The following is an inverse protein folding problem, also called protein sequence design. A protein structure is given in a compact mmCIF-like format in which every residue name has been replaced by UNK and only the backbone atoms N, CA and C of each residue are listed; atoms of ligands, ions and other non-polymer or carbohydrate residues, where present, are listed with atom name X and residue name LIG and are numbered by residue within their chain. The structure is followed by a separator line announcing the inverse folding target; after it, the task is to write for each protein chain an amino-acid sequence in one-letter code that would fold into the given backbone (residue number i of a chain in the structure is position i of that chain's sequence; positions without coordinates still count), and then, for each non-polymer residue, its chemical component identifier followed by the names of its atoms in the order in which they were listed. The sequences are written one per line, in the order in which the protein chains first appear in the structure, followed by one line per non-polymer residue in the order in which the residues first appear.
data_IF_450525502214
#
_entry.id   IF_450525502214
#
_cell.length_a   1.000
_cell.length_b   1.000
_cell.length_c   1.000
_cell.angle_alpha   90.00
_cell.angle_beta   90.00
_cell.angle_gamma   90.00
#
_symmetry.space_group_name_H-M   'P 1'
#
loop_
_entity.id
_entity.type
_entity.pdbx_description
1 polymer ?
#
# COMPACT_ATOMS: atom_id res chain seq x y z
N UNK A 1 34.58 48.56 9.20
CA UNK A 1 34.14 46.71 8.70
C UNK A 1 33.00 46.16 9.10
N UNK A 2 31.74 46.47 8.25
CA UNK A 2 30.70 46.00 9.15
C UNK A 2 30.25 44.51 8.41
N UNK A 3 30.30 43.04 9.36
CA UNK A 3 29.63 42.14 8.64
C UNK A 3 27.99 41.93 8.99
N UNK A 4 28.34 42.06 7.37
CA UNK A 4 26.47 41.64 7.15
C UNK A 4 26.11 40.24 7.36
N UNK A 5 25.14 40.43 8.43
CA UNK A 5 24.73 39.53 8.85
C UNK A 5 23.80 38.61 7.31
N UNK A 6 24.13 37.77 6.92
CA UNK A 6 23.09 37.26 5.81
C UNK A 6 22.28 36.11 7.41
N UNK A 7 20.77 36.82 6.91
CA UNK A 7 20.13 36.04 7.54
C UNK A 7 19.69 34.88 6.36
N UNK A 8 20.07 33.84 6.86
CA UNK A 8 19.32 32.33 6.42
C UNK A 8 18.19 32.48 6.34
N UNK A 9 17.12 32.66 6.03
CA UNK A 9 16.19 32.63 5.85
C UNK A 9 15.63 30.92 6.56
N UNK A 10 15.11 30.51 7.74
CA UNK A 10 14.48 29.47 7.45
C UNK A 10 13.44 29.10 6.48
N UNK A 11 14.07 28.07 6.02
CA UNK A 11 12.64 27.41 5.22
C UNK A 11 12.15 26.55 6.05
N UNK A 12 11.14 27.05 7.06
CA UNK A 12 10.69 26.41 7.98
C UNK A 12 9.99 25.66 6.91
N UNK A 13 10.42 24.10 7.28
CA UNK A 13 10.11 22.70 6.82
C UNK A 13 8.46 22.74 7.08
N UNK A 14 8.03 23.43 6.04
CA UNK A 14 6.51 23.16 5.74
C UNK A 14 6.15 21.65 6.14
N UNK A 15 5.78 21.27 7.08
CA UNK A 15 6.15 19.91 7.25
C UNK A 15 4.56 19.36 6.64
N UNK A 16 4.51 18.72 5.69
CA UNK A 16 3.66 18.29 4.75
C UNK A 16 2.54 17.62 5.41
N UNK A 17 1.53 17.88 5.76
CA UNK A 17 0.55 17.60 6.37
C UNK A 17 0.16 16.56 5.41
N UNK A 18 -0.21 15.69 6.26
CA UNK A 18 -0.40 14.78 5.30
C UNK A 18 -1.91 15.31 4.30
N UNK A 19 -2.06 14.75 2.96
CA UNK A 19 -3.37 15.21 2.10
C UNK A 19 -4.73 14.44 3.24
N UNK A 20 -5.68 15.31 3.17
CA UNK A 20 -6.65 15.69 4.46
C UNK A 20 -7.48 14.26 3.39
N UNK A 21 -7.44 12.96 3.67
CA UNK A 21 -8.78 12.18 3.26
C UNK A 21 -9.92 12.87 3.48
N UNK A 22 -10.57 13.16 2.10
CA UNK A 22 -11.98 13.81 1.43
C UNK A 22 -13.08 12.96 2.29
N UNK A 23 -13.94 13.65 2.35
CA UNK A 23 -15.42 13.12 2.95
C UNK A 23 -15.89 11.68 2.20
N UNK A 24 -14.78 11.13 1.31
CA UNK A 24 -15.21 9.65 0.63
C UNK A 24 -14.47 8.68 1.11
N UNK A 25 -13.73 8.62 2.47
CA UNK A 25 -13.23 8.10 3.70
C UNK A 25 -14.41 6.73 4.34
N UNK A 26 -15.52 7.38 4.77
CA UNK A 26 -16.66 6.53 5.20
C UNK A 26 -17.26 5.93 4.22
N UNK A 27 -17.37 6.06 2.76
CA UNK A 27 -18.31 5.54 1.84
C UNK A 27 -17.01 4.14 1.64
N UNK A 28 -15.91 4.43 1.58
CA UNK A 28 -14.82 3.78 1.22
C UNK A 28 -14.92 2.39 2.45
N UNK A 29 -15.07 2.83 3.84
CA UNK A 29 -15.04 1.62 5.13
C UNK A 29 -16.06 1.29 4.99
N UNK A 30 -17.56 1.27 4.10
CA UNK A 30 -18.67 1.08 4.21
C UNK A 30 -18.67 -0.13 3.25
N UNK A 31 -18.04 0.71 1.77
CA UNK A 31 -17.33 -0.43 0.99
C UNK A 31 -16.73 -1.53 1.09
N UNK A 32 -15.62 -1.54 1.88
CA UNK A 32 -14.55 -2.37 2.25
C UNK A 32 -15.38 -3.48 3.23
N UNK A 33 -16.05 -2.99 4.36
CA UNK A 33 -16.82 -3.96 5.12
C UNK A 33 -18.16 -4.62 4.05
N UNK A 34 -18.25 -4.20 2.89
CA UNK A 34 -19.43 -4.94 2.42
C UNK A 34 -18.63 -6.09 1.35
N UNK A 35 -17.60 -5.72 0.75
CA UNK A 35 -16.56 -6.36 0.15
C UNK A 35 -16.55 -7.63 1.44
N UNK A 36 -15.89 -7.43 1.97
CA UNK A 36 -15.63 -8.27 3.09
C UNK A 36 -16.85 -9.17 3.46
N UNK A 37 -17.50 -8.94 3.84
CA UNK A 37 -19.04 -9.40 3.74
C UNK A 37 -19.68 -10.48 2.45
N UNK A 38 -19.64 -9.69 1.42
CA UNK A 38 -19.40 -10.56 0.43
C UNK A 38 -18.60 -11.91 0.04
N UNK A 39 -17.34 -11.58 0.30
CA UNK A 39 -16.34 -12.82 0.31
C UNK A 39 -16.49 -13.47 1.40
N UNK A 40 -17.09 -13.54 2.95
CA UNK A 40 -17.61 -14.40 3.65
C UNK A 40 -18.78 -15.05 2.94
N UNK A 41 -19.55 -14.74 2.61
CA UNK A 41 -20.53 -15.21 1.76
C UNK A 41 -20.00 -16.34 0.64
N UNK A 42 -19.29 -16.09 -0.14
CA UNK A 42 -18.47 -16.80 -1.15
C UNK A 42 -18.03 -17.97 -0.43
N UNK A 43 -17.01 -17.75 -0.08
CA UNK A 43 -16.83 -18.76 0.71
C UNK A 43 -16.80 -20.05 1.60
N UNK A 44 -18.79 -19.28 1.94
CA UNK A 44 -19.58 -20.30 2.90
C UNK A 44 -20.42 -21.13 2.00
N UNK A 45 -20.64 -19.86 0.58
CA UNK A 45 -21.12 -21.03 -0.76
C UNK A 45 -20.49 -22.21 -1.07
N UNK A 46 -19.32 -21.63 -1.38
CA UNK A 46 -18.09 -22.54 -2.05
C UNK A 46 -17.88 -23.63 -1.27
N UNK A 47 -17.89 -23.73 0.29
CA UNK A 47 -17.59 -24.79 1.58
C UNK A 47 -18.62 -25.38 1.12
N UNK A 48 -20.05 -24.97 0.99
CA UNK A 48 -21.31 -25.81 1.02
C UNK A 48 -21.39 -26.89 -0.06
N UNK A 49 -20.97 -25.89 -1.02
CA UNK A 49 -20.84 -26.74 -2.85
C UNK A 49 -20.07 -27.63 -2.97
N UNK A 50 -18.68 -27.20 -2.58
CA UNK A 50 -17.87 -27.97 -3.21
C UNK A 50 -16.95 -28.53 -1.96
N UNK A 51 -17.33 -28.82 -0.66
CA UNK A 51 -16.98 -28.85 0.50
C UNK A 51 -15.23 -27.80 0.83
N UNK A 52 -15.18 -28.34 2.51
CA UNK A 52 -13.89 -27.75 3.32
C UNK A 52 -12.80 -27.67 2.61
N UNK A 53 -12.36 -29.14 2.09
CA UNK A 53 -11.32 -29.96 1.84
C UNK A 53 -10.45 -29.25 0.32
N UNK A 54 -12.06 -28.84 -0.31
CA UNK A 54 -11.41 -28.47 -2.08
C UNK A 54 -11.06 -26.78 -2.00
N UNK A 55 -11.68 -26.31 -1.06
CA UNK A 55 -12.07 -24.98 -0.58
C UNK A 55 -10.45 -24.51 0.09
N UNK A 56 -10.03 -25.35 0.68
CA UNK A 56 -9.40 -24.73 2.03
C UNK A 56 -8.03 -25.60 1.88
N UNK A 57 -7.56 -25.90 0.52
CA UNK A 57 -6.62 -27.01 -0.26
C UNK A 57 -5.15 -26.13 -0.70
N UNK A 58 -4.04 -26.58 -0.41
CA UNK A 58 -2.92 -26.49 -0.72
C UNK A 58 -3.33 -25.74 -2.44
N UNK A 59 -2.82 -25.15 -2.92
CA UNK A 59 -3.45 -24.50 -4.42
C UNK A 59 -4.72 -24.52 -5.04
N UNK A 60 -5.33 -24.15 -3.81
CA UNK A 60 -6.91 -24.04 -3.80
C UNK A 60 -7.61 -22.36 -4.38
N UNK A 61 -8.81 -22.64 -3.96
CA UNK A 61 -9.67 -21.37 -4.24
C UNK A 61 -9.07 -19.96 -3.63
N UNK A 62 -8.75 -20.42 -2.15
CA UNK A 62 -8.50 -19.67 -1.05
C UNK A 62 -6.86 -19.04 -1.44
N UNK A 63 -6.06 -19.51 -1.65
CA UNK A 63 -4.85 -19.38 -1.76
C UNK A 63 -4.59 -18.89 -3.24
N UNK A 64 -5.22 -19.03 -4.39
CA UNK A 64 -4.88 -18.27 -5.21
C UNK A 64 -5.86 -16.85 -5.24
N UNK A 65 -6.65 -16.16 -4.07
CA UNK A 65 -7.41 -15.43 -4.04
C UNK A 65 -6.39 -14.00 -2.62
N UNK A 66 -5.84 -15.28 -2.20
CA UNK A 66 -4.77 -14.55 -1.42
C UNK A 66 -3.49 -13.93 -2.37
N UNK A 67 -3.08 -14.77 -2.77
CA UNK A 67 -1.91 -14.57 -4.22
C UNK A 67 -2.59 -13.43 -5.05
N UNK A 68 -3.77 -13.45 -5.56
CA UNK A 68 -4.60 -12.20 -6.31
C UNK A 68 -4.69 -10.76 -5.26
N UNK A 69 -4.76 -11.15 -4.03
CA UNK A 69 -5.18 -10.11 -3.30
C UNK A 69 -3.84 -9.34 -2.78
N UNK A 70 -2.74 -10.05 -2.53
CA UNK A 70 -1.59 -9.83 -2.40
C UNK A 70 -0.72 -8.94 -3.59
N UNK A 71 -0.73 -9.84 -4.81
CA UNK A 71 -0.27 -9.19 -6.20
C UNK A 71 -0.62 -7.56 -6.04
N UNK A 72 -2.44 -7.97 -6.12
CA UNK A 72 -2.96 -6.59 -5.84
C UNK A 72 -2.52 -5.26 -5.45
N UNK A 73 -2.52 -5.47 -4.06
CA UNK A 73 -1.80 -5.00 -3.12
C UNK A 73 -0.37 -4.42 -3.55
N UNK A 74 0.30 -5.19 -3.89
CA UNK A 74 1.79 -4.57 -3.84
C UNK A 74 1.79 -3.71 -5.19
N UNK A 75 0.93 -3.90 -5.80
CA UNK A 75 0.78 -2.67 -7.30
C UNK A 75 0.53 -1.62 -7.06
N UNK A 76 -0.98 -1.85 -6.55
CA UNK A 76 -1.21 -0.58 -5.95
C UNK A 76 -0.16 0.10 -5.07
N UNK A 77 0.61 -0.24 -4.20
CA UNK A 77 1.74 0.84 -3.41
C UNK A 77 2.74 0.91 -3.87
N UNK A 78 3.01 0.23 -4.69
CA UNK A 78 3.85 0.66 -5.88
C UNK A 78 3.92 1.57 -7.23
N UNK A 79 2.16 1.93 -7.32
CA UNK A 79 2.09 2.54 -8.25
C UNK A 79 1.76 3.98 -7.46
N UNK A 80 1.25 3.66 -5.82
CA UNK A 80 1.17 4.86 -5.12
C UNK A 80 2.32 5.73 -4.61
N UNK A 81 3.83 5.07 -4.75
CA UNK A 81 5.05 4.84 -4.61
C UNK A 81 5.56 6.05 -5.86
N UNK A 82 5.26 5.82 -6.97
CA UNK A 82 5.43 6.34 -8.70
C UNK A 82 4.80 8.08 -8.26
N UNK A 83 3.79 7.84 -7.88
CA UNK A 83 3.01 9.19 -7.56
C UNK A 83 3.34 10.02 -6.54
N UNK A 84 3.53 9.91 -5.33
CA UNK A 84 4.02 10.59 -4.38
C UNK A 84 5.70 10.58 -3.92
N UNK A 85 6.07 11.95 -3.72
CA UNK A 85 7.50 12.45 -3.82
C UNK A 85 7.50 11.98 -1.99
N UNK A 86 6.77 11.88 -1.36
CA UNK A 86 6.71 11.90 -0.19
C UNK A 86 6.05 10.65 0.18
N UNK A 87 6.71 9.94 1.10
CA UNK A 87 6.56 8.31 1.67
C UNK A 87 6.93 7.22 0.41
N UNK A 88 7.56 8.00 -0.17
CA UNK A 88 8.16 6.79 -1.61
C UNK A 88 8.83 5.56 -1.11
N UNK A 89 9.85 5.72 -0.07
CA UNK A 89 10.51 4.94 0.43
C UNK A 89 10.04 3.64 1.21
N UNK A 90 9.19 4.47 2.06
CA UNK A 90 7.76 3.22 2.53
C UNK A 90 7.12 2.54 1.89
N UNK A 91 6.04 2.98 0.91
CA UNK A 91 5.54 2.55 -0.39
C UNK A 91 6.28 1.43 -0.88
N UNK A 92 7.52 1.71 -1.48
CA UNK A 92 8.55 0.72 -2.29
C UNK A 92 8.70 -0.40 -1.34
N UNK A 93 8.99 -0.16 -0.25
CA UNK A 93 9.47 -1.68 0.90
C UNK A 93 8.42 -2.32 1.08
N UNK A 94 6.98 -1.54 1.71
CA UNK A 94 6.03 -2.04 1.74
C UNK A 94 5.48 -2.59 0.68
N UNK A 95 5.84 -2.37 -0.47
CA UNK A 95 5.33 -3.22 -2.02
C UNK A 95 6.09 -4.56 -2.46
N UNK A 96 7.22 -4.52 -1.95
CA UNK A 96 7.92 -5.21 -2.12
C UNK A 96 7.82 -6.89 -1.05
N UNK A 97 7.38 -6.03 0.16
CA UNK A 97 7.27 -7.24 1.27
C UNK A 97 5.95 -7.90 0.73
N UNK A 98 4.79 -6.97 0.25
CA UNK A 98 3.97 -7.73 -0.24
C UNK A 98 3.90 -8.66 -1.54
N UNK A 99 4.62 -8.30 -2.15
CA UNK A 99 4.90 -8.61 -3.28
C UNK A 99 5.83 -10.22 -3.09
N UNK A 100 6.59 -10.07 -2.16
CA UNK A 100 7.06 -11.64 -1.82
C UNK A 100 6.26 -12.07 -0.85
N UNK A 101 5.47 -11.65 0.00
CA UNK A 101 4.41 -12.44 0.74
C UNK A 101 3.65 -13.07 -0.57
N UNK A 102 3.40 -12.28 -1.74
CA UNK A 102 2.77 -13.26 -2.73
C UNK A 102 3.33 -14.13 -3.65
N UNK A 103 4.54 -14.44 -3.42
CA UNK A 103 5.60 -15.37 -4.41
C UNK A 103 5.71 -16.16 -3.28
N UNK A 104 5.63 -16.24 -1.75
CA UNK A 104 5.46 -17.19 -1.26
C UNK A 104 4.18 -18.35 -1.21
N UNK A 105 3.21 -17.76 -1.17
CA UNK A 105 1.86 -18.23 -1.53
C UNK A 105 2.04 -19.01 -2.93
N UNK A 106 2.93 -18.86 -3.71
CA UNK A 106 2.90 -19.39 -5.05
C UNK A 106 4.28 -20.24 -4.84
N UNK A 107 4.48 -21.11 -3.94
CA UNK A 107 5.77 -21.87 -3.56
C UNK A 107 5.85 -23.22 -4.47
N UNK A 108 4.72 -23.45 -4.16
CA UNK A 108 4.53 -24.93 -5.31
C UNK A 108 4.28 -25.04 -6.22
N UNK A 109 3.83 -23.71 -6.75
CA UNK A 109 3.26 -23.45 -8.88
C UNK A 109 5.40 -23.11 -9.26
N UNK A 110 6.38 -22.02 -8.03
CA UNK A 110 7.73 -21.96 -8.50
C UNK A 110 8.10 -23.27 -8.46
N UNK A 111 7.91 -24.28 -7.90
CA UNK A 111 8.96 -25.62 -7.65
C UNK A 111 8.58 -26.75 -8.20
N UNK A 112 7.39 -26.64 -8.70
CA UNK A 112 6.91 -27.26 -10.16
C UNK A 112 7.55 -27.10 -11.41
N UNK A 113 7.57 -25.46 -11.54
CA UNK A 113 8.01 -25.24 -13.24
C UNK A 113 9.77 -25.47 -12.95
N UNK A 114 10.41 -24.89 -12.16
CA UNK A 114 11.63 -24.06 -12.19
C UNK A 114 12.42 -25.19 -11.27
N UNK A 115 12.80 -25.17 -9.81
CA UNK A 115 13.03 -25.56 -8.52
C UNK A 115 12.81 -25.56 -7.78
N UNK A 116 13.33 -26.54 -6.59
CA UNK A 116 13.45 -26.26 -5.04
C UNK A 116 13.50 -24.58 -4.25
N UNK A 117 12.35 -24.23 -3.74
CA UNK A 117 12.41 -23.07 -3.10
C UNK A 117 13.01 -22.21 -4.27
N UNK A 118 12.24 -21.86 -5.27
CA UNK A 118 12.87 -20.73 -6.50
C UNK A 118 12.37 -19.52 -6.52
N UNK A 119 10.88 -19.53 -5.57
CA UNK A 119 10.46 -18.46 -5.28
C UNK A 119 11.65 -17.28 -4.55
N UNK A 120 11.73 -18.06 -3.35
CA UNK A 120 13.08 -17.26 -2.69
C UNK A 120 13.81 -16.13 -3.62
N UNK A 121 14.45 -17.14 -4.84
CA UNK A 121 15.73 -16.78 -5.72
C UNK A 121 15.48 -15.43 -6.91
N UNK A 122 13.91 -16.42 -7.33
CA UNK A 122 13.50 -15.35 -8.87
C UNK A 122 12.16 -13.92 -8.23
N UNK A 123 11.75 -14.28 -7.34
CA UNK A 123 10.73 -12.75 -6.71
C UNK A 123 11.85 -12.43 -5.40
N UNK A 124 12.14 -12.77 -4.39
CA UNK A 124 12.42 -13.15 -3.06
C UNK A 124 13.96 -12.19 -3.29
N UNK A 125 15.30 -12.30 -4.02
CA UNK A 125 16.18 -12.09 -4.40
C UNK A 125 15.75 -10.23 -5.05
N UNK A 126 15.43 -10.23 -6.26
CA UNK A 126 14.88 -8.59 -6.86
C UNK A 126 14.13 -7.90 -6.47
N UNK A 127 12.84 -8.49 -5.28
CA UNK A 127 12.48 -7.27 -4.36
C UNK A 127 13.02 -7.28 -3.03
N UNK A 128 13.68 -7.89 -2.28
CA UNK A 128 14.77 -7.40 -1.71
C UNK A 128 16.05 -6.64 -2.22
N UNK A 129 16.58 -6.46 -3.20
CA UNK A 129 17.28 -5.47 -4.12
C UNK A 129 16.60 -4.07 -4.20
N UNK A 130 15.45 -4.49 -4.47
CA UNK A 130 14.70 -3.09 -4.53
C UNK A 130 14.38 -2.09 -3.90
N UNK A 131 14.08 -2.92 -2.67
CA UNK A 131 13.50 -2.64 -1.28
C UNK A 131 14.89 -2.11 -0.54
N UNK A 132 16.08 -2.71 -0.35
CA UNK A 132 17.20 -2.25 -0.23
C UNK A 132 17.64 -0.74 -0.77
N UNK A 133 17.98 -0.78 -1.86
CA UNK A 133 17.74 0.47 -2.84
C UNK A 133 17.64 1.53 -2.47
N UNK A 134 15.70 1.46 -2.52
CA UNK A 134 15.16 2.33 -1.67
C UNK A 134 15.49 2.70 -0.52
N UNK A 135 15.76 1.91 0.43
CA UNK A 135 16.32 2.19 2.08
C UNK A 135 17.32 3.17 1.92
N UNK A 136 18.32 2.89 0.64
CA UNK A 136 19.67 3.45 1.11
C UNK A 136 19.84 4.58 0.54
N UNK A 137 18.83 4.65 -0.35
CA UNK A 137 18.76 6.20 -1.26
C UNK A 137 17.78 6.82 -0.39
N UNK A 138 17.04 6.29 0.04
CA UNK A 138 15.84 6.89 0.94
C UNK A 138 16.12 7.46 2.50
N UNK A 139 17.76 6.78 2.85
CA UNK A 139 18.08 6.73 4.33
C UNK A 139 17.29 7.97 4.99
N UNK A 140 17.64 9.31 4.80
CA UNK A 140 17.75 10.38 5.57
C UNK A 140 16.22 10.78 5.57
N UNK A 141 15.15 10.32 4.84
CA UNK A 141 13.89 10.62 4.70
C UNK A 141 12.88 9.75 5.89
N UNK A 142 13.10 8.62 5.65
CA UNK A 142 12.80 7.20 5.54
C UNK A 142 11.86 7.46 7.58
N UNK A 143 12.47 8.11 8.20
CA UNK A 143 11.87 8.41 9.89
C UNK A 143 10.89 9.41 9.78
N UNK A 144 11.47 10.54 8.92
CA UNK A 144 9.84 11.34 8.71
C UNK A 144 8.58 10.66 7.87
N UNK A 145 9.26 10.00 7.16
CA UNK A 145 8.09 9.69 6.17
C UNK A 145 7.01 8.46 6.95
N UNK A 146 7.85 7.82 7.57
CA UNK A 146 7.48 6.62 8.58
C UNK A 146 6.37 7.79 9.35
N UNK A 147 6.87 8.18 10.02
CA UNK A 147 6.51 9.23 11.45
C UNK A 147 4.58 9.69 10.80
N UNK A 148 4.89 10.45 9.69
CA UNK A 148 3.74 10.84 8.40
C UNK A 148 2.84 10.10 7.99
N UNK A 149 3.50 8.80 7.18
CA UNK A 149 2.99 7.72 6.64
C UNK A 149 1.71 6.71 7.97
N UNK A 150 2.30 6.33 8.91
CA UNK A 150 1.94 5.25 9.93
C UNK A 150 0.65 6.13 10.57
N UNK A 151 0.72 7.55 10.01
CA UNK A 151 -0.54 8.02 11.01
C UNK A 151 -1.87 8.05 9.73
N UNK A 152 -1.49 7.70 8.47
CA UNK A 152 -2.58 7.89 7.29
C UNK A 152 -3.18 6.32 7.48
N UNK A 153 -4.66 6.12 7.41
CA UNK A 153 -5.41 5.17 7.21
C UNK A 153 -4.91 3.81 6.62
N UNK A 154 -4.43 4.49 5.24
CA UNK A 154 -3.63 3.14 4.66
C UNK A 154 -2.62 2.37 5.62
N UNK A 155 -1.36 3.14 5.98
CA UNK A 155 -0.08 2.36 6.48
C UNK A 155 -1.04 1.78 8.09
N UNK A 156 -2.30 2.37 8.49
CA UNK A 156 -2.80 1.52 9.64
C UNK A 156 -3.51 0.54 9.28
N UNK A 157 -4.10 0.25 8.55
CA UNK A 157 -4.74 -1.12 7.74
C UNK A 157 -3.52 -1.66 7.27
N UNK A 158 -2.64 -1.43 6.62
CA UNK A 158 -1.73 -2.18 6.19
C UNK A 158 -0.27 -2.83 7.47
N UNK A 159 -0.19 -2.29 8.61
CA UNK A 159 0.10 -2.56 9.97
C UNK A 159 -0.65 -3.26 10.44
N UNK A 160 -2.04 -3.09 10.95
CA UNK A 160 -2.82 -4.34 11.22
C UNK A 160 -2.82 -5.84 10.32
N UNK A 161 -3.35 -5.85 9.05
CA UNK A 161 -3.09 -6.82 8.13
C UNK A 161 -1.74 -7.43 8.41
N UNK A 162 -0.52 -6.94 8.32
CA UNK A 162 0.62 -7.22 8.30
C UNK A 162 0.24 -8.17 9.60
N UNK A 163 0.51 -7.23 10.85
CA UNK A 163 0.72 -7.60 11.93
C UNK A 163 -0.40 -9.11 12.22
N UNK A 164 -1.08 -9.08 11.89
CA UNK A 164 -2.02 -9.73 11.79
C UNK A 164 -1.71 -11.18 10.99
N UNK A 165 -1.33 -10.94 9.54
CA UNK A 165 -1.16 -12.74 9.04
C UNK A 165 0.04 -12.83 10.03
N UNK A 166 1.33 -12.05 10.36
CA UNK A 166 2.79 -12.57 10.99
C UNK A 166 2.41 -13.15 12.55
N UNK A 167 1.50 -12.83 13.44
CA UNK A 167 1.00 -13.08 14.34
C UNK A 167 -0.08 -14.12 14.70
N UNK A 168 -1.23 -13.63 14.27
CA UNK A 168 -2.29 -14.54 14.59
C UNK A 168 -2.39 -15.54 13.96
N UNK A 169 -2.04 -15.65 12.38
CA UNK A 169 -1.88 -16.93 11.34
C UNK A 169 -0.83 -17.60 12.02
N UNK A 170 0.05 -16.77 12.29
CA UNK A 170 1.39 -18.41 12.66
C UNK A 170 0.65 -19.08 14.32
N UNK A 171 -0.20 -18.34 14.94
CA UNK A 171 -0.56 -18.88 16.26
C UNK A 171 -1.66 -20.37 15.79
N UNK A 172 -2.27 -20.25 14.95
CA UNK A 172 -2.92 -21.25 13.87
C UNK A 172 -2.77 -22.09 13.94
N UNK A 173 -1.37 -21.74 13.30
CA UNK A 173 -0.49 -23.16 12.64
C UNK A 173 0.17 -23.97 13.60
N UNK A 174 0.13 -23.79 14.87
CA UNK A 174 0.72 -24.21 16.11
C UNK A 174 -0.20 -25.64 16.43
N UNK A 175 0.37 -27.18 16.32
CA UNK A 175 -0.52 -28.44 16.13
C UNK A 175 -1.14 -28.65 17.81
N UNK A 176 -0.80 -27.89 18.77
CA UNK A 176 -0.77 -28.17 20.50
C UNK A 176 -2.40 -28.14 20.33
N UNK A 177 -2.36 -26.47 19.69
CA UNK A 177 -3.91 -25.51 19.74
C UNK A 177 -4.78 -26.25 19.55
N UNK A 178 -5.27 -27.62 18.80
CA UNK A 178 -6.11 -27.90 18.07
C UNK A 178 -6.33 -28.99 18.54
N UNK A 179 -5.11 -30.14 19.02
CA UNK A 179 -5.18 -31.08 19.75
C UNK A 179 -5.22 -31.19 20.77
N UNK A 180 -5.36 -30.37 21.95
CA UNK A 180 -5.58 -30.42 23.33
C UNK A 180 -6.93 -30.10 23.65
N UNK A 181 -7.97 -28.95 22.67
CA UNK A 181 -9.25 -28.92 23.13
C UNK A 181 -10.01 -29.90 22.56
N UNK A 182 -10.02 -31.04 21.89
CA UNK A 182 -10.93 -32.22 21.13
C UNK A 182 -11.98 -31.00 20.37
N UNK A 183 -11.53 -30.21 19.82
CA UNK A 183 -12.50 -29.15 18.86
C UNK A 183 -13.01 -30.01 17.83
N UNK A 184 -12.40 -30.99 17.02
CA UNK A 184 -12.80 -31.49 16.15
C UNK A 184 -12.53 -32.94 15.98
N UNK A 185 -13.27 -33.68 14.71
CA UNK A 185 -12.89 -35.24 14.94
C UNK A 185 -11.51 -35.55 13.15
N UNK A 186 -11.81 -34.33 12.67
CA UNK A 186 -10.71 -33.97 11.52
C UNK A 186 -9.69 -32.56 11.97
N UNK A 187 -8.71 -32.73 13.35
CA UNK A 187 -8.08 -31.31 13.73
C UNK A 187 -7.06 -30.83 12.60
N UNK A 188 -6.41 -31.78 11.75
CA UNK A 188 -5.48 -31.50 11.05
C UNK A 188 -6.20 -29.85 9.67
N UNK A 189 -7.60 -30.73 9.09
CA UNK A 189 -8.28 -30.71 8.17
C UNK A 189 -8.97 -28.99 8.54
N UNK A 190 -9.37 -28.75 10.15
CA UNK A 190 -9.96 -27.49 10.80
C UNK A 190 -8.32 -26.43 10.92
N UNK A 191 -7.36 -26.94 11.23
CA UNK A 191 -6.52 -26.19 11.71
C UNK A 191 -6.24 -25.57 10.01
N UNK A 192 -5.88 -26.55 9.01
CA UNK A 192 -5.76 -25.85 7.56
C UNK A 192 -6.73 -24.98 7.14
N UNK A 193 -7.83 -24.92 7.07
CA UNK A 193 -9.27 -24.30 6.96
C UNK A 193 -9.11 -23.49 7.52
N UNK A 194 -8.62 -22.94 8.96
CA UNK A 194 -8.72 -21.92 9.86
C UNK A 194 -7.63 -20.95 9.48
N UNK A 195 -6.29 -21.26 9.16
CA UNK A 195 -4.99 -20.52 8.79
C UNK A 195 -4.97 -20.30 7.65
N UNK A 196 -5.66 -20.87 6.29
CA UNK A 196 -6.26 -20.43 5.33
C UNK A 196 -7.10 -18.96 5.27
N UNK A 197 -8.12 -19.25 5.47
CA UNK A 197 -9.33 -18.31 6.16
C UNK A 197 -8.63 -17.03 7.27
N UNK A 198 -7.59 -17.15 7.93
CA UNK A 198 -7.11 -16.42 8.46
C UNK A 198 -6.56 -15.58 8.02
N UNK A 199 -4.96 -16.21 6.94
CA UNK A 199 -4.50 -15.49 6.35
C UNK A 199 -5.38 -14.66 5.04
N UNK A 200 -6.28 -15.31 4.18
CA UNK A 200 -7.41 -14.45 3.29
C UNK A 200 -7.35 -13.35 3.71
N UNK A 201 -8.19 -13.10 5.32
CA UNK A 201 -8.18 -12.15 6.12
C UNK A 201 -7.73 -10.71 5.84
N UNK A 202 -6.15 -11.50 6.34
CA UNK A 202 -5.04 -10.53 6.37
C UNK A 202 -4.50 -10.04 4.93
N UNK A 203 -4.55 -10.66 3.94
CA UNK A 203 -4.54 -10.51 2.55
C UNK A 203 -5.59 -9.09 1.99
N UNK A 204 -6.44 -9.25 2.55
CA UNK A 204 -7.56 -8.78 2.50
C UNK A 204 -7.42 -7.17 2.91
N UNK A 205 -6.95 -7.17 4.15
CA UNK A 205 -6.62 -5.80 4.66
C UNK A 205 -5.45 -4.98 3.91
N UNK A 206 -4.24 -5.85 3.22
CA UNK A 206 -3.34 -5.69 2.91
C UNK A 206 -3.78 -4.54 1.21
N UNK A 207 -4.73 -5.40 0.71
CA UNK A 207 -5.31 -5.34 -0.38
C UNK A 207 -6.21 -3.48 -0.59
N UNK A 208 -6.87 -3.46 0.67
CA UNK A 208 -7.89 -2.30 1.17
C UNK A 208 -6.60 -1.21 1.52
N UNK A 209 -5.69 -1.74 2.36
CA UNK A 209 -4.22 -0.69 2.25
C UNK A 209 -3.78 -0.48 0.93
N UNK A 210 -3.66 -1.31 0.05
CA UNK A 210 -3.38 -0.65 -1.30
C UNK A 210 -4.19 0.48 -1.81
N UNK A 211 -5.55 -0.16 -1.96
CA UNK A 211 -6.77 1.11 -2.39
C UNK A 211 -6.58 2.63 -1.36
N UNK A 212 -5.87 2.65 -0.24
CA UNK A 212 -6.17 3.54 0.15
C UNK A 212 -4.67 4.56 0.27
N UNK A 213 -3.67 3.81 -0.29
CA UNK A 213 -2.49 4.18 -0.94
C UNK A 213 -2.56 4.86 -1.99
N UNK A 214 -3.75 4.43 -2.74
CA UNK A 214 -3.63 5.16 -4.17
C UNK A 214 -4.87 6.05 -3.98
N UNK A 215 -6.00 6.52 -3.27
CA UNK A 215 -6.62 7.07 -2.97
C UNK A 215 -5.47 8.20 -2.67
N UNK A 216 -5.10 8.45 -1.59
CA UNK A 216 -4.02 9.51 -1.47
C UNK A 216 -2.95 9.70 -2.27
N UNK A 217 -2.65 9.32 -3.37
CA UNK A 217 -1.77 9.21 -4.19
C UNK A 217 -2.14 10.46 -4.94
N UNK A 218 -3.76 9.53 -5.44
CA UNK A 218 -4.75 10.59 -6.70
C UNK A 218 -4.81 12.19 -6.19
N UNK A 219 -5.51 12.04 -4.90
CA UNK A 219 -5.79 13.18 -4.06
C UNK A 219 -4.57 14.22 -4.32
N UNK A 220 -3.13 13.99 -3.80
CA UNK A 220 -1.87 14.58 -3.64
C UNK A 220 -1.61 15.32 -5.41
N UNK A 221 -1.99 14.34 -6.36
CA UNK A 221 -1.90 14.86 -8.03
C UNK A 221 -2.60 15.37 -8.22
N UNK A 222 -3.83 15.82 -7.37
CA UNK A 222 -5.16 16.69 -8.05
C UNK A 222 -4.69 18.22 -7.40
N UNK A 223 -4.12 17.97 -5.99
CA UNK A 223 -3.75 19.25 -5.70
C UNK A 223 -2.70 20.29 -6.14
N UNK A 224 -1.96 19.24 -6.49
CA UNK A 224 -0.82 19.81 -7.15
C UNK A 224 -1.05 20.50 -8.33
N UNK A 225 -1.81 19.90 -9.46
CA UNK A 225 -2.29 20.42 -10.84
C UNK A 225 -3.17 21.66 -10.74
N UNK A 226 -4.47 21.93 -9.57
CA UNK A 226 -4.97 22.95 -9.19
C UNK A 226 -4.45 23.77 -8.75
N UNK A 227 -2.76 23.73 -8.32
CA UNK A 227 -2.00 24.84 -7.56
C UNK A 227 -1.22 25.87 -8.71
N UNK A 228 -1.11 24.79 -9.73
CA UNK A 228 -0.26 24.79 -11.11
C UNK A 228 -1.15 25.76 -11.79
N UNK A 229 -2.59 25.26 -11.93
CA UNK A 229 -3.81 26.02 -12.94
C UNK A 229 -4.12 27.68 -12.47
N UNK A 230 -4.07 27.43 -10.53
CA UNK A 230 -3.80 28.70 -10.31
C UNK A 230 -3.23 28.99 -10.07
N UNK A 231 -1.49 29.20 -9.97
CA UNK A 231 -0.70 29.88 -10.41
C UNK A 231 -0.39 30.67 -11.76
N UNK A 232 -0.94 29.85 -12.71
CA UNK A 232 -1.11 30.40 -14.23
C UNK A 232 -1.95 31.30 -14.35
N UNK A 233 -2.85 30.73 -13.78
CA UNK A 233 -3.75 32.30 -14.19
C UNK A 233 -4.12 33.41 -13.38
N UNK A 234 -3.39 33.50 -12.18
CA UNK A 234 -3.06 34.82 -11.97
C UNK A 234 -1.95 34.82 -12.60
N UNK A 235 -0.61 34.40 -12.86
CA UNK A 235 0.28 35.14 -13.85
C UNK A 235 -0.56 36.01 -15.21
N UNK A 236 -1.52 34.94 -15.99
CA UNK A 236 -2.22 35.77 -17.13
C UNK A 236 -2.98 36.66 -16.60
N UNK A 237 -3.62 37.11 -15.31
CA UNK A 237 -4.24 38.13 -14.67
C UNK A 237 -3.38 39.45 -14.94
N UNK A 238 -2.01 39.29 -14.38
CA UNK A 238 -1.39 40.27 -14.11
C UNK A 238 -0.64 40.92 -15.50
N UNK A 239 -0.46 39.90 -16.12
CA UNK A 239 0.30 40.38 -17.35
C UNK A 239 -0.99 41.50 -18.30
N UNK A 240 -2.12 40.98 -18.58
CA UNK A 240 -3.20 41.77 -18.70
C UNK A 240 -3.45 43.06 -18.18
N UNK A 241 -2.84 43.33 -16.81
CA UNK A 241 -3.79 44.55 -16.37
C UNK A 241 -2.17 44.86 -15.93
N UNK A 242 -1.06 45.36 -16.99
CA UNK A 242 0.06 45.78 -17.17
C UNK A 242 -0.22 46.55 -18.04
N UNK A 243 -0.44 47.91 -17.50
CA UNK A 243 -0.58 49.40 -18.50
C UNK A 243 0.42 49.11 -19.57
N UNK A 244 0.33 49.06 -20.83
CA UNK A 244 1.33 49.01 -21.87
C UNK A 244 1.76 50.46 -21.57
N UNK A 245 2.92 51.02 -20.97
CA UNK A 245 3.29 52.50 -21.10
C UNK A 245 4.39 52.35 -22.66
N UNK A 246 3.12 53.26 -23.26
CA UNK A 246 3.22 53.80 -24.50
C UNK A 246 4.75 54.78 -24.38
N UNK A 247 5.63 54.04 -25.07
CA UNK A 247 6.83 54.59 -25.69
C UNK A 247 6.85 55.88 -26.19
N UNK A 248 7.52 57.17 -25.41
CA UNK A 248 7.43 58.27 -25.84
C UNK A 248 7.99 58.29 -26.90
N UNK A 249 6.92 58.71 -28.41
CA UNK A 249 6.82 59.20 -29.40
C UNK A 249 8.24 60.28 -29.80
N UNK A 250 9.91 59.57 -30.50
CA UNK A 250 11.10 60.96 -30.53
C UNK A 250 10.62 61.65 -31.54
N UNK A 251 9.90 62.60 -31.39
CA UNK A 251 10.05 63.90 -32.12
C UNK A 251 11.21 64.08 -32.65
N UNK A 252 11.39 64.01 -33.78
CA UNK A 252 12.95 64.46 -34.82
C UNK A 252 12.60 65.54 -35.08
N UNK A 253 13.54 66.53 -34.59
CA UNK A 253 13.20 68.02 -34.83
C UNK A 253 14.71 68.24 -36.10
#
# INVERSE_FOLDING_TARGET
MKKSRKNGGGQSEELAHPPRTTFDYPVRLVAYTLIAAALCQLILLAVRGVGIEFVARENGPVELTQVGMALFASVCLMIAAVQMPFGRTLLIVCGCLVGYAAARECDSWFESVFFDDAYKYLAGVPLLGVALVALVRGRKRIVVESRVLLRTPSMTIFAIGGIYICTLCQAFDVPDLWTAGGLSESPEMTKAAVEEFAELFGYLLLAFSGIESLAMAFAHGNVETRSVESAAAEATCIELTTPQVDAPSRRAA
#
